data_IF_882857364214
#
_entry.id   IF_882857364214
#
_cell.length_a   1.000
_cell.length_b   1.000
_cell.length_c   1.000
_cell.angle_alpha   90.00
_cell.angle_beta   90.00
_cell.angle_gamma   90.00
#
_symmetry.space_group_name_H-M   'P 1'
#
loop_
_entity.id
_entity.type
_entity.pdbx_description
1 polymer ?
#
# COMPACT_ATOMS: atom_id res chain seq x y z
N UNK A 1 -2.58 20.75 43.92
CA UNK A 1 -4.28 21.25 42.64
C UNK A 1 -4.06 21.44 41.21
N UNK A 2 -3.12 22.27 40.89
CA UNK A 2 -2.83 22.60 39.60
C UNK A 2 -2.37 21.36 38.73
N UNK A 3 -1.68 20.21 39.44
CA UNK A 3 -0.93 19.48 38.57
C UNK A 3 -1.70 18.29 38.55
N UNK A 4 -3.00 17.95 38.97
CA UNK A 4 -3.99 17.44 38.94
C UNK A 4 -5.07 17.35 37.92
N UNK A 5 -4.81 18.37 37.72
CA UNK A 5 -5.80 19.51 36.52
C UNK A 5 -5.02 19.09 35.15
N UNK A 6 -3.83 19.05 35.10
CA UNK A 6 -2.70 18.79 33.94
C UNK A 6 -2.48 17.57 33.40
N UNK A 7 -2.54 16.33 34.68
CA UNK A 7 -2.84 15.27 34.46
C UNK A 7 -4.53 14.87 33.83
N UNK A 8 -5.47 15.26 34.90
CA UNK A 8 -6.82 14.48 33.91
C UNK A 8 -7.25 15.27 32.41
N UNK A 9 -6.36 16.47 32.36
CA UNK A 9 -6.55 17.17 31.06
C UNK A 9 -5.71 16.18 30.24
N UNK A 10 -4.38 15.90 30.42
CA UNK A 10 -3.92 15.35 29.36
C UNK A 10 -4.18 13.06 29.02
N UNK A 11 -4.84 12.94 30.44
CA UNK A 11 -5.30 11.77 30.55
C UNK A 11 -6.92 11.39 29.59
N UNK A 12 -7.83 12.74 29.61
CA UNK A 12 -8.69 13.06 28.68
C UNK A 12 -7.94 13.14 27.37
N UNK A 13 -7.59 14.06 26.91
CA UNK A 13 -6.51 14.08 25.61
C UNK A 13 -5.67 12.67 25.20
N UNK A 14 -5.34 11.95 25.53
CA UNK A 14 -5.17 10.67 25.21
C UNK A 14 -6.09 9.47 24.98
N UNK A 15 -7.50 9.19 25.71
CA UNK A 15 -8.41 9.02 25.79
C UNK A 15 -9.50 9.60 24.50
N UNK A 16 -9.14 10.66 24.21
CA UNK A 16 -9.90 11.38 22.89
C UNK A 16 -9.47 10.91 21.34
N UNK A 17 -7.72 10.72 21.69
CA UNK A 17 -6.95 10.43 20.81
C UNK A 17 -7.01 8.70 20.24
N UNK A 18 -7.22 8.22 21.18
CA UNK A 18 -7.72 6.86 21.17
C UNK A 18 -8.72 6.22 20.08
N UNK A 19 -9.96 7.43 20.94
CA UNK A 19 -11.08 7.14 20.39
C UNK A 19 -11.28 7.45 18.86
N UNK A 20 -10.70 8.77 18.26
CA UNK A 20 -10.59 8.85 17.03
C UNK A 20 -9.70 8.28 16.27
N UNK A 21 -8.87 7.43 16.48
CA UNK A 21 -8.26 6.31 15.92
C UNK A 21 -8.77 5.47 16.06
N UNK A 22 -9.85 4.75 17.13
CA UNK A 22 -10.89 3.56 16.58
C UNK A 22 -11.57 4.24 15.83
N UNK A 23 -12.47 5.33 15.77
CA UNK A 23 -13.34 5.66 14.81
C UNK A 23 -12.65 5.94 13.37
N UNK A 24 -11.63 6.32 13.29
CA UNK A 24 -11.11 6.30 12.05
C UNK A 24 -11.28 5.21 11.16
N UNK A 25 -10.07 3.91 12.57
CA UNK A 25 -10.10 2.33 11.92
C UNK A 25 -11.74 1.79 10.81
N UNK A 26 -12.46 2.29 11.92
CA UNK A 26 -14.05 1.85 11.70
C UNK A 26 -14.21 2.35 10.39
N UNK A 27 -14.30 3.51 10.10
CA UNK A 27 -14.95 4.59 9.31
C UNK A 27 -14.06 3.76 7.60
N UNK A 28 -12.89 4.23 7.77
CA UNK A 28 -11.90 3.09 6.69
C UNK A 28 -12.14 2.00 6.62
N UNK A 29 -12.85 1.11 7.68
CA UNK A 29 -13.19 -0.65 7.16
C UNK A 29 -14.65 -0.67 6.21
N UNK A 30 -15.70 0.36 6.92
CA UNK A 30 -16.78 0.29 6.39
C UNK A 30 -16.88 1.14 4.82
N UNK A 31 -15.90 1.93 4.59
CA UNK A 31 -15.47 2.46 3.21
C UNK A 31 -15.26 1.71 2.57
N UNK A 32 -14.20 0.92 2.90
CA UNK A 32 -13.32 -0.25 2.24
C UNK A 32 -14.18 -1.20 1.27
N UNK A 33 -15.55 -1.76 2.51
CA UNK A 33 -16.64 -2.96 1.93
C UNK A 33 -17.78 -2.41 1.38
N UNK A 34 -17.75 -0.98 1.56
CA UNK A 34 -18.90 -0.62 0.60
C UNK A 34 -17.92 -0.26 -1.19
N UNK A 35 -16.84 0.08 -1.14
CA UNK A 35 -16.01 0.60 -2.22
C UNK A 35 -16.09 -1.00 -2.71
N UNK A 36 -15.77 -2.42 -2.06
CA UNK A 36 -15.28 -3.15 -2.41
C UNK A 36 -15.99 -4.01 -3.12
N UNK A 37 -17.66 -4.16 -2.32
CA UNK A 37 -18.52 -4.75 -2.71
C UNK A 37 -19.42 -3.94 -4.12
N UNK A 38 -19.22 -2.38 -4.52
CA UNK A 38 -19.35 -2.18 -5.27
C UNK A 38 -18.68 -1.86 -6.91
N UNK A 39 -17.88 -1.87 -6.28
CA UNK A 39 -16.48 -2.07 -7.71
C UNK A 39 -16.79 -3.95 -8.05
N UNK A 40 -16.81 -4.46 -7.43
CA UNK A 40 -17.13 -5.98 -7.48
C UNK A 40 -17.75 -6.30 -8.47
N UNK A 41 -19.12 -6.34 -8.27
CA UNK A 41 -20.55 -6.02 -8.77
C UNK A 41 -20.58 -5.71 -10.34
N UNK A 42 -19.94 -4.26 -10.30
CA UNK A 42 -19.95 -3.92 -11.22
C UNK A 42 -18.64 -4.32 -12.81
N UNK A 43 -17.81 -4.59 -11.79
CA UNK A 43 -16.58 -5.05 -12.83
C UNK A 43 -16.80 -6.87 -13.00
N UNK A 44 -16.99 -7.32 -12.23
CA UNK A 44 -17.34 -8.89 -12.62
C UNK A 44 -18.09 -9.11 -13.49
N UNK A 45 -19.43 -8.20 -13.83
CA UNK A 45 -20.63 -8.36 -14.42
C UNK A 45 -20.11 -7.60 -15.69
N UNK A 46 -19.00 -6.83 -16.09
CA UNK A 46 -18.91 -5.96 -17.02
C UNK A 46 -17.64 -6.71 -18.09
N UNK A 47 -17.06 -8.04 -17.35
CA UNK A 47 -15.95 -8.07 -17.13
C UNK A 47 -16.31 -9.56 -18.47
N UNK A 48 -17.17 -10.10 -17.56
CA UNK A 48 -17.82 -11.51 -17.72
C UNK A 48 -18.95 -10.96 -19.07
N UNK A 49 -19.62 -10.33 -18.92
CA UNK A 49 -20.41 -9.47 -20.01
C UNK A 49 -19.19 -9.56 -21.34
N UNK A 50 -18.06 -9.02 -21.17
CA UNK A 50 -17.59 -8.48 -22.14
C UNK A 50 -16.75 -9.69 -22.80
N UNK A 51 -16.42 -11.05 -22.14
CA UNK A 51 -15.92 -12.41 -22.28
C UNK A 51 -17.02 -12.70 -23.23
N UNK A 52 -18.46 -13.23 -22.69
CA UNK A 52 -19.37 -13.66 -23.68
C UNK A 52 -19.50 -12.89 -25.29
N UNK A 53 -19.42 -11.66 -25.36
CA UNK A 53 -18.80 -11.30 -26.71
C UNK A 53 -17.92 -11.36 -27.47
N UNK A 54 -16.78 -11.95 -26.86
CA UNK A 54 -15.57 -11.60 -27.43
C UNK A 54 -15.52 -12.69 -28.88
N UNK A 55 -14.98 -12.90 -29.59
CA UNK A 55 -15.66 -13.36 -30.88
C UNK A 55 -14.62 -14.68 -30.61
N UNK A 56 -14.64 -15.86 -30.87
CA UNK A 56 -13.76 -17.11 -30.73
C UNK A 56 -12.16 -17.16 -31.18
N UNK A 57 -12.02 -16.02 -32.62
CA UNK A 57 -10.97 -15.83 -33.06
C UNK A 57 -9.80 -15.21 -32.34
N UNK A 58 -10.45 -14.47 -31.10
CA UNK A 58 -10.09 -13.30 -30.06
C UNK A 58 -10.06 -13.80 -29.01
N UNK A 59 -10.67 -14.92 -28.64
CA UNK A 59 -10.16 -15.92 -26.99
C UNK A 59 -8.80 -16.50 -27.40
N UNK A 60 -8.32 -16.17 -25.98
CA UNK A 60 -6.87 -16.60 -25.55
C UNK A 60 -6.72 -18.14 -26.14
N UNK A 61 -5.75 -18.73 -26.56
CA UNK A 61 -5.11 -19.90 -26.74
C UNK A 61 -5.18 -21.34 -25.85
N UNK A 62 -5.42 -21.23 -24.62
CA UNK A 62 -5.13 -21.76 -23.68
C UNK A 62 -6.55 -20.83 -22.13
N UNK A 63 -7.59 -22.16 -21.92
CA UNK A 63 -8.43 -21.87 -20.88
C UNK A 63 -7.11 -21.28 -19.60
N UNK A 64 -6.05 -21.60 -19.32
CA UNK A 64 -5.29 -21.40 -18.44
C UNK A 64 -5.03 -20.23 -18.63
N UNK A 65 -4.46 -19.17 -19.98
CA UNK A 65 -4.18 -17.89 -20.25
C UNK A 65 -5.72 -16.98 -19.89
N UNK A 66 -6.60 -17.22 -19.68
CA UNK A 66 -7.99 -16.66 -20.17
C UNK A 66 -7.86 -16.61 -17.74
N UNK A 67 -7.82 -17.40 -17.13
CA UNK A 67 -8.30 -17.86 -16.05
C UNK A 67 -7.32 -16.90 -15.67
N UNK A 68 -5.90 -16.67 -15.87
CA UNK A 68 -4.80 -15.81 -15.42
C UNK A 68 -5.54 -14.36 -15.43
N UNK A 69 -5.83 -13.89 -16.69
CA UNK A 69 -6.28 -12.41 -16.89
C UNK A 69 -7.46 -11.93 -16.08
N UNK A 70 -8.56 -12.59 -15.51
CA UNK A 70 -9.74 -13.13 -14.79
C UNK A 70 -8.61 -12.69 -13.22
N UNK A 71 -7.86 -12.80 -12.82
CA UNK A 71 -6.74 -13.11 -11.41
C UNK A 71 -6.60 -11.86 -11.76
N UNK A 72 -5.81 -10.89 -12.96
CA UNK A 72 -5.82 -9.87 -13.10
C UNK A 72 -6.51 -8.77 -12.76
N UNK A 73 -8.09 -8.66 -13.03
CA UNK A 73 -8.92 -8.28 -12.78
C UNK A 73 -9.12 -7.76 -10.64
N UNK A 74 -8.88 -8.88 -10.10
CA UNK A 74 -9.19 -8.73 -8.40
C UNK A 74 -7.93 -8.01 -8.11
N UNK A 75 -6.65 -8.09 -8.53
CA UNK A 75 -5.95 -7.06 -8.68
C UNK A 75 -5.85 -5.54 -9.07
N UNK A 76 -6.23 -5.25 -10.28
CA UNK A 76 -6.97 -3.80 -10.46
C UNK A 76 -8.12 -3.03 -9.58
N UNK A 77 -8.80 -3.96 -8.69
CA UNK A 77 -10.17 -3.93 -8.14
C UNK A 77 -8.75 -3.48 -6.37
N UNK A 78 -8.61 -4.20 -6.56
CA UNK A 78 -7.69 -3.89 -4.83
C UNK A 78 -6.57 -2.56 -4.51
N UNK A 79 -6.11 -2.39 -6.26
CA UNK A 79 -5.27 -1.17 -6.62
C UNK A 79 -6.28 -0.23 -6.30
N UNK A 80 -7.30 0.22 -6.92
CA UNK A 80 -8.31 1.15 -6.68
C UNK A 80 -9.28 1.81 -5.43
N UNK A 81 -9.11 0.34 -4.87
CA UNK A 81 -9.63 -0.06 -3.82
C UNK A 81 -8.87 0.58 -2.31
N UNK A 82 -7.03 0.33 -2.20
CA UNK A 82 -6.63 0.90 -1.55
C UNK A 82 -6.17 2.10 -1.76
N UNK A 83 -5.88 2.73 -2.96
CA UNK A 83 -5.51 4.32 -3.79
C UNK A 83 -6.87 5.12 -3.30
N UNK A 84 -8.25 4.73 -3.54
CA UNK A 84 -9.05 5.86 -3.10
C UNK A 84 -9.63 5.87 -1.65
N UNK A 85 -9.13 4.90 -1.34
CA UNK A 85 -8.91 4.80 0.47
C UNK A 85 -7.53 5.56 1.22
N UNK A 86 -6.52 5.28 0.74
CA UNK A 86 -5.35 6.24 0.60
C UNK A 86 -6.17 7.85 0.48
N UNK A 87 -6.35 8.16 -1.03
CA UNK A 87 -6.70 9.67 -0.97
C UNK A 87 -7.83 10.16 0.02
N UNK A 88 -9.11 9.18 0.07
CA UNK A 88 -10.19 9.86 0.80
C UNK A 88 -9.83 9.58 2.32
N UNK A 89 -9.10 9.05 2.84
CA UNK A 89 -9.35 8.90 4.33
C UNK A 89 -7.75 9.33 4.82
N UNK A 90 -6.73 8.75 4.24
CA UNK A 90 -5.56 8.85 5.03
C UNK A 90 -4.92 10.02 4.62
N UNK A 91 -4.64 11.35 3.55
CA UNK A 91 -4.41 12.46 2.98
C UNK A 91 -5.65 13.35 4.09
N UNK A 92 -6.77 13.25 3.90
CA UNK A 92 -7.52 14.03 4.76
C UNK A 92 -6.96 14.29 6.28
N UNK A 93 -6.90 13.22 6.64
CA UNK A 93 -6.63 12.96 8.34
C UNK A 93 -5.22 13.57 8.31
N UNK A 94 -4.19 12.96 7.24
CA UNK A 94 -2.68 13.84 7.66
C UNK A 94 -2.72 15.49 7.16
N UNK A 95 -3.42 15.81 6.77
CA UNK A 95 -3.93 17.42 6.42
C UNK A 95 -3.98 17.41 8.17
N UNK A 96 -5.05 16.93 8.49
CA UNK A 96 -5.43 17.40 9.99
C UNK A 96 -5.01 17.54 11.48
N UNK A 97 -3.87 16.23 11.28
CA UNK A 97 -2.93 16.12 12.12
C UNK A 97 -2.08 17.33 12.14
N UNK A 98 -1.42 18.02 10.70
CA UNK A 98 -0.58 19.01 10.84
C UNK A 98 -1.17 20.18 10.75
N UNK A 99 -2.26 20.55 10.60
CA UNK A 99 -3.27 21.77 11.13
C UNK A 99 -3.05 22.38 12.58
N UNK A 100 -3.18 20.41 13.23
CA UNK A 100 -3.78 20.62 14.74
C UNK A 100 -1.97 20.47 15.31
N UNK A 101 -0.95 20.09 14.57
CA UNK A 101 0.15 20.78 15.16
C UNK A 101 0.72 22.00 14.99
N UNK A 102 0.63 22.57 13.95
CA UNK A 102 0.78 24.07 13.54
C UNK A 102 0.10 24.54 14.72
N UNK A 103 -1.74 24.39 14.67
CA UNK A 103 -1.91 25.25 15.91
C UNK A 103 -2.08 25.12 17.82
N UNK A 104 -1.00 23.83 17.83
CA UNK A 104 -1.01 23.80 19.31
C UNK A 104 0.21 23.98 19.58
N UNK A 105 1.48 23.88 18.59
CA UNK A 105 2.48 23.98 18.67
C UNK A 105 3.53 25.80 18.14
N UNK A 106 3.07 25.12 16.71
CA UNK A 106 4.32 26.62 16.05
C UNK A 106 3.95 25.58 14.40
N UNK A 107 3.88 26.50 13.76
CA UNK A 107 3.88 26.59 12.27
C UNK A 107 5.18 25.84 11.68
N UNK A 108 6.41 26.44 11.89
CA UNK A 108 7.45 26.11 12.33
C UNK A 108 7.68 24.41 12.60
N UNK A 109 7.47 24.02 13.93
CA UNK A 109 6.99 22.50 13.98
C UNK A 109 6.54 21.82 12.94
N UNK A 110 5.38 22.66 12.51
CA UNK A 110 4.54 21.65 11.67
C UNK A 110 5.22 21.40 10.32
N UNK A 111 6.33 22.25 10.06
CA UNK A 111 6.74 22.51 8.55
C UNK A 111 8.06 21.06 8.65
N UNK A 112 8.61 20.73 9.96
CA UNK A 112 9.40 19.74 9.91
C UNK A 112 8.75 18.04 9.21
N UNK A 113 6.99 18.01 9.83
CA UNK A 113 6.56 16.45 9.59
C UNK A 113 5.89 16.94 7.76
N UNK A 114 5.60 18.11 7.37
CA UNK A 114 5.48 18.43 6.18
C UNK A 114 6.05 18.03 4.93
N UNK A 115 7.67 18.89 5.25
CA UNK A 115 8.85 18.79 4.13
C UNK A 115 9.11 16.93 4.26
N UNK A 116 9.09 16.43 5.57
CA UNK A 116 9.52 14.94 5.46
C UNK A 116 8.59 14.14 4.97
N UNK A 117 7.37 14.46 4.93
CA UNK A 117 6.17 13.48 4.20
C UNK A 117 6.16 13.87 2.79
N UNK A 118 6.62 15.26 2.02
CA UNK A 118 6.82 15.61 0.98
C UNK A 118 8.29 14.33 0.09
N UNK A 119 9.01 14.26 0.65
CA UNK A 119 10.51 13.55 0.15
C UNK A 119 10.20 12.13 0.78
N UNK A 120 9.30 11.77 1.42
CA UNK A 120 8.64 10.54 1.57
C UNK A 120 7.92 9.81 0.31
N UNK A 121 6.65 11.20 0.16
CA UNK A 121 5.91 10.66 -1.46
C UNK A 121 6.64 10.87 -2.34
N UNK A 122 8.17 11.63 -2.54
CA UNK A 122 8.78 11.89 -3.86
C UNK A 122 9.58 10.47 -3.77
N UNK A 123 10.39 9.97 -2.94
CA UNK A 123 10.61 8.59 -2.89
C UNK A 123 9.58 7.68 -3.42
N UNK A 124 8.82 7.36 -2.52
CA UNK A 124 7.57 6.70 -3.21
C UNK A 124 7.34 6.13 -4.80
N UNK A 125 7.08 8.10 -4.80
CA UNK A 125 6.64 7.81 -6.68
C UNK A 125 7.98 7.43 -7.30
N UNK A 126 9.50 7.97 -7.17
CA UNK A 126 10.68 7.33 -7.74
C UNK A 126 10.15 5.60 -8.26
N UNK A 127 10.27 4.89 -6.88
CA UNK A 127 10.20 3.77 -6.75
C UNK A 127 9.43 2.92 -7.86
N UNK A 128 8.13 3.80 -7.55
CA UNK A 128 7.12 3.45 -8.36
C UNK A 128 7.36 2.93 -9.90
N UNK A 129 8.07 3.14 -10.63
CA UNK A 129 8.44 2.53 -12.16
C UNK A 129 8.81 1.96 -11.98
N UNK A 130 10.05 1.58 -11.07
CA UNK A 130 10.75 0.27 -10.88
C UNK A 130 10.04 -1.10 -10.40
N UNK A 131 8.93 -0.82 -9.44
CA UNK A 131 8.40 -1.47 -9.00
C UNK A 131 6.95 -2.04 -9.78
N UNK A 132 6.72 -1.18 -10.80
CA UNK A 132 5.76 -1.40 -12.13
C UNK A 132 6.67 -2.29 -13.18
N UNK A 133 7.79 -2.16 -13.27
CA UNK A 133 8.40 -2.57 -14.36
C UNK A 133 8.65 -4.43 -13.97
N UNK A 134 9.05 -4.56 -13.00
CA UNK A 134 8.89 -5.55 -12.09
C UNK A 134 7.58 -6.50 -11.75
N UNK A 135 6.42 -6.04 -11.77
CA UNK A 135 5.46 -6.58 -11.36
C UNK A 135 5.30 -6.87 -12.82
N UNK A 136 4.72 -6.27 -14.06
CA UNK A 136 4.79 -6.65 -15.29
C UNK A 136 5.72 -7.88 -15.74
N UNK A 137 6.72 -7.99 -15.14
CA UNK A 137 7.27 -9.24 -15.25
C UNK A 137 6.76 -10.41 -14.92
N UNK A 138 6.69 -10.09 -13.32
CA UNK A 138 6.54 -11.64 -12.45
C UNK A 138 4.91 -11.86 -12.93
N UNK A 139 3.88 -11.29 -13.29
CA UNK A 139 2.56 -11.58 -13.87
C UNK A 139 3.23 -11.87 -15.12
N UNK A 140 3.72 -11.58 -16.12
CA UNK A 140 4.04 -12.77 -17.47
C UNK A 140 4.50 -13.72 -16.99
N UNK A 141 5.31 -13.72 -16.21
CA UNK A 141 6.01 -15.46 -15.77
C UNK A 141 5.25 -16.24 -15.16
N UNK A 142 4.06 -16.05 -14.00
CA UNK A 142 3.20 -16.21 -13.17
C UNK A 142 1.99 -16.79 -14.24
N UNK A 143 1.43 -16.06 -15.24
CA UNK A 143 0.62 -16.27 -16.08
C UNK A 143 0.97 -17.76 -17.47
N UNK A 144 2.27 -17.86 -17.66
CA UNK A 144 2.73 -18.26 -18.04
C UNK A 144 2.80 -19.87 -17.52
N UNK A 145 3.27 -19.72 -16.17
CA UNK A 145 3.30 -20.90 -15.08
C UNK A 145 2.25 -21.07 -14.55
N UNK A 146 0.84 -20.47 -15.01
CA UNK A 146 -0.25 -21.26 -14.87
C UNK A 146 -0.50 -22.14 -16.34
N UNK A 147 -0.59 -21.56 -17.39
CA UNK A 147 -0.92 -22.27 -18.78
C UNK A 147 -0.21 -23.31 -18.93
N UNK A 148 1.19 -23.27 -18.67
CA UNK A 148 1.98 -24.34 -18.19
C UNK A 148 1.48 -25.86 -17.47
N UNK A 149 1.12 -25.32 -16.60
CA UNK A 149 -0.10 -26.65 -15.64
C UNK A 149 -1.09 -26.77 -16.20
N UNK A 150 -1.62 -25.76 -16.76
CA UNK A 150 -2.89 -26.19 -17.55
C UNK A 150 -2.86 -27.37 -18.56
N UNK A 151 -1.94 -26.87 -19.25
CA UNK A 151 -1.73 -27.77 -20.42
C UNK A 151 -0.68 -28.88 -19.85
N UNK A 152 -0.05 -29.11 -18.95
CA UNK A 152 0.27 -30.54 -18.27
C UNK A 152 -1.17 -31.37 -17.93
N UNK A 153 -1.97 -30.92 -17.26
CA UNK A 153 -3.01 -31.36 -17.06
C UNK A 153 -3.62 -32.10 -18.09
N UNK A 154 -4.31 -31.46 -18.80
CA UNK A 154 -5.06 -31.36 -20.11
C UNK A 154 -3.79 -33.10 -21.24
N UNK A 155 -2.46 -32.00 -21.23
CA UNK A 155 -2.16 -33.37 -21.93
C UNK A 155 -1.19 -34.24 -20.93
N UNK A 156 -1.79 -35.15 -19.75
CA UNK A 156 -1.01 -35.98 -19.07
C UNK A 156 -1.23 -36.44 -19.31
N UNK A 157 -2.00 -37.30 -20.37
CA UNK A 157 -2.00 -39.02 -20.73
C UNK A 157 -0.50 -38.60 -22.17
N UNK A 158 -0.63 -37.54 -22.75
CA UNK A 158 0.34 -38.01 -23.88
C UNK A 158 1.73 -37.51 -23.00
N UNK A 159 1.91 -36.69 -22.05
CA UNK A 159 2.91 -36.80 -21.24
C UNK A 159 3.75 -37.94 -21.05
N UNK A 160 2.60 -38.63 -20.13
CA UNK A 160 3.32 -39.70 -19.56
C UNK A 160 3.01 -40.94 -20.63
N UNK A 161 2.83 -41.53 -21.69
CA UNK A 161 2.67 -42.45 -22.79
C UNK A 161 4.51 -41.84 -23.54
N UNK A 162 4.30 -40.46 -23.73
CA UNK A 162 5.51 -40.21 -24.61
C UNK A 162 6.67 -39.64 -23.93
N UNK A 163 7.28 -40.39 -22.49
CA UNK A 163 8.29 -40.28 -21.86
C UNK A 163 8.55 -38.60 -21.90
N UNK A 164 7.40 -37.59 -22.07
CA UNK A 164 7.85 -35.99 -22.56
C UNK A 164 7.99 -35.18 -21.06
N UNK A 165 7.97 -36.17 -19.92
CA UNK A 165 7.96 -35.31 -18.49
C UNK A 165 8.89 -34.49 -17.73
N UNK A 166 9.88 -35.07 -18.83
CA UNK A 166 11.14 -33.96 -18.61
C UNK A 166 11.48 -32.69 -19.01
N UNK A 167 10.72 -32.31 -19.93
CA UNK A 167 10.93 -31.12 -20.92
C UNK A 167 9.33 -30.48 -20.18
N UNK A 168 8.03 -30.89 -19.95
CA UNK A 168 7.58 -29.86 -18.96
C UNK A 168 7.84 -29.21 -17.08
N UNK A 169 9.09 -30.51 -16.73
CA UNK A 169 9.26 -30.10 -15.38
C UNK A 169 10.42 -29.01 -15.72
N UNK A 170 11.48 -29.50 -16.53
CA UNK A 170 12.35 -28.05 -17.16
C UNK A 170 12.06 -27.03 -17.33
N UNK A 171 10.62 -26.79 -17.98
CA UNK A 171 10.17 -25.41 -18.44
C UNK A 171 9.86 -24.93 -17.32
N UNK A 172 8.86 -25.98 -16.50
CA UNK A 172 8.47 -25.45 -15.23
C UNK A 172 9.48 -24.98 -14.35
N UNK A 173 10.56 -25.47 -14.04
CA UNK A 173 11.97 -25.10 -13.18
C UNK A 173 12.10 -23.84 -13.65
N UNK A 174 12.14 -23.52 -15.00
CA UNK A 174 12.82 -22.17 -15.34
C UNK A 174 11.64 -21.28 -15.34
N UNK A 175 10.54 -21.13 -15.68
CA UNK A 175 9.63 -20.35 -15.28
C UNK A 175 9.49 -20.15 -13.77
N UNK A 176 9.67 -21.21 -12.99
CA UNK A 176 9.34 -20.67 -11.41
C UNK A 176 11.15 -20.34 -10.93
N UNK A 177 12.22 -20.21 -11.53
CA UNK A 177 13.31 -19.69 -11.41
C UNK A 177 13.05 -17.84 -11.70
N UNK A 178 12.56 -17.88 -12.67
CA UNK A 178 11.98 -16.32 -13.38
C UNK A 178 11.07 -15.82 -11.92
N UNK A 179 9.94 -16.55 -11.45
CA UNK A 179 9.34 -15.95 -10.66
C UNK A 179 9.69 -15.65 -9.12
N UNK A 180 10.85 -16.79 -8.85
CA UNK A 180 11.24 -16.39 -7.24
C UNK A 180 11.94 -14.85 -7.63
N UNK A 181 12.93 -15.31 -8.77
CA UNK A 181 13.58 -13.70 -9.16
C UNK A 181 13.15 -12.62 -8.95
N UNK A 182 11.87 -12.27 -9.48
CA UNK A 182 11.42 -11.26 -9.68
C UNK A 182 10.56 -11.01 -8.75
N UNK A 183 10.07 -11.96 -7.79
CA UNK A 183 9.39 -12.19 -6.45
C UNK A 183 10.50 -11.10 -5.39
N UNK A 184 11.42 -11.60 -5.36
CA UNK A 184 12.87 -11.01 -4.55
C UNK A 184 13.16 -9.63 -4.81
N UNK A 185 13.47 -9.22 -6.08
CA UNK A 185 13.26 -8.01 -6.40
C UNK A 185 12.55 -6.83 -6.05
N UNK A 186 11.40 -8.02 -6.53
CA UNK A 186 9.80 -6.56 -5.70
C UNK A 186 9.54 -6.80 -4.37
N UNK A 187 9.87 -7.33 -3.79
CA UNK A 187 10.32 -7.52 -2.08
C UNK A 187 11.46 -6.67 -1.74
N UNK A 188 12.59 -6.56 -2.21
CA UNK A 188 13.65 -5.81 -2.01
C UNK A 188 13.22 -4.34 -2.39
N UNK A 189 12.64 -4.24 -3.01
CA UNK A 189 12.33 -2.62 -4.02
C UNK A 189 11.17 -2.17 -2.60
N UNK A 190 10.02 -3.29 -2.45
CA UNK A 190 9.03 -2.48 -1.24
C UNK A 190 9.78 -2.18 -0.14
N UNK A 191 10.45 -3.13 0.37
CA UNK A 191 10.77 -3.39 1.72
C UNK A 191 12.21 -2.21 1.86
N UNK A 192 12.83 -1.49 0.49
CA UNK A 192 13.68 -0.68 0.79
C UNK A 192 12.85 1.17 0.93
N UNK A 193 11.54 1.31 -0.16
CA UNK A 193 10.91 1.93 -0.12
C UNK A 193 10.23 2.25 1.60
N UNK A 194 9.78 0.95 2.21
CA UNK A 194 9.13 0.87 3.62
C UNK A 194 10.38 1.33 4.46
N UNK A 195 11.98 0.96 4.64
CA UNK A 195 12.71 1.22 5.17
C UNK A 195 12.94 2.61 5.00
N UNK A 196 13.14 2.95 4.23
CA UNK A 196 13.63 5.08 4.13
C UNK A 196 12.19 5.53 4.68
N UNK A 197 11.04 5.01 4.62
CA UNK A 197 9.72 5.69 4.86
C UNK A 197 9.80 5.52 6.74
N UNK A 198 10.25 4.52 7.39
CA UNK A 198 10.01 4.36 8.80
C UNK A 198 11.85 4.71 8.99
N UNK A 199 12.86 5.46 8.18
CA UNK A 199 13.61 6.42 8.87
C UNK A 199 12.90 7.85 8.65
N UNK A 200 12.05 8.17 7.73
CA UNK A 200 11.93 9.79 7.60
C UNK A 200 10.65 9.77 8.72
N UNK A 201 10.20 8.63 8.96
CA UNK A 201 9.49 8.72 10.55
C UNK A 201 10.08 9.33 11.22
N UNK A 202 11.34 8.56 11.75
CA UNK A 202 12.10 8.74 13.19
C UNK A 202 12.54 9.67 12.71
N UNK A 203 13.56 10.23 11.74
CA UNK A 203 13.84 11.81 11.64
C UNK A 203 12.64 13.19 11.71
N UNK A 204 11.30 12.75 11.59
CA UNK A 204 10.43 13.16 11.80
C UNK A 204 10.13 13.45 13.07
N UNK A 205 10.09 12.84 13.71
CA UNK A 205 9.85 12.67 15.52
C UNK A 205 11.21 13.61 15.75
N UNK A 206 12.71 13.15 15.71
CA UNK A 206 13.56 13.78 16.11
C UNK A 206 13.58 15.29 15.97
N UNK A 207 13.35 15.46 14.58
CA UNK A 207 13.34 17.05 14.12
C UNK A 207 12.34 17.75 15.10
N UNK A 208 10.82 17.50 15.12
CA UNK A 208 10.07 17.94 15.82
C UNK A 208 10.62 18.23 17.25
N UNK A 209 11.00 17.08 17.90
CA UNK A 209 11.62 17.55 19.02
C UNK A 209 12.65 18.48 19.63
N UNK A 210 13.88 18.40 18.62
CA UNK A 210 14.61 19.38 18.26
C UNK A 210 14.30 20.86 17.88
N UNK A 211 13.24 20.65 16.88
CA UNK A 211 12.71 22.32 16.76
C UNK A 211 11.96 22.66 17.69
N UNK A 212 10.73 22.31 18.14
CA UNK A 212 9.82 22.54 19.27
C UNK A 212 10.77 22.56 20.75
N UNK A 213 11.70 21.94 20.84
CA UNK A 213 12.66 22.29 22.12
C UNK A 213 12.95 23.93 21.88
N UNK A 214 13.59 23.96 20.74
CA UNK A 214 13.99 25.59 20.37
C UNK A 214 12.75 26.33 20.58
N UNK A 215 11.67 26.43 20.31
CA UNK A 215 10.69 27.17 20.26
C UNK A 215 10.15 27.46 21.66
N UNK A 216 10.39 26.20 22.28
CA UNK A 216 9.96 26.10 24.47
C UNK A 216 11.17 26.89 24.95
N UNK A 217 12.51 27.13 24.32
CA UNK A 217 13.42 27.75 24.95
C UNK A 217 13.17 29.27 24.44
N UNK A 218 12.39 29.68 23.44
CA UNK A 218 12.18 30.77 23.28
C UNK A 218 10.74 31.15 24.05
N UNK A 219 10.41 30.25 24.53
CA UNK A 219 9.32 31.05 25.27
C UNK A 219 8.20 30.85 24.74
N UNK A 220 7.85 30.42 22.95
CA UNK A 220 6.90 30.93 22.15
C UNK A 220 5.96 29.09 22.37
N UNK A 221 6.32 28.25 23.09
CA UNK A 221 4.93 26.93 22.84
C UNK A 221 5.74 26.62 24.52
N UNK A 222 4.86 25.62 25.13
CA UNK A 222 4.64 25.08 26.35
C UNK A 222 5.52 23.04 26.41
N UNK A 223 5.72 22.91 27.23
CA UNK A 223 6.09 21.71 27.35
C UNK A 223 5.38 20.49 27.03
N UNK A 224 4.23 20.90 27.12
CA UNK A 224 2.94 19.64 26.93
C UNK A 224 2.28 19.95 25.36
N UNK A 225 2.61 21.10 24.19
CA UNK A 225 2.54 21.67 23.24
C UNK A 225 3.88 20.24 22.26
N UNK A 226 4.57 20.23 22.73
CA UNK A 226 5.83 19.42 22.64
C UNK A 226 5.59 18.55 22.47
N UNK A 227 5.12 17.97 23.83
CA UNK A 227 4.75 16.34 23.80
C UNK A 227 3.46 15.79 22.79
N UNK A 228 2.46 16.80 22.99
CA UNK A 228 1.58 16.43 21.81
C UNK A 228 2.08 16.93 20.40
N UNK A 229 2.35 17.28 19.96
CA UNK A 229 3.23 17.52 18.32
C UNK A 229 4.13 16.29 18.21
N UNK A 230 5.06 15.96 19.18
CA UNK A 230 5.45 14.74 18.52
C UNK A 230 5.13 13.49 18.73
N UNK A 231 4.21 13.28 19.51
CA UNK A 231 3.10 12.39 19.14
C UNK A 231 2.30 12.50 17.81
N UNK A 232 1.42 13.38 18.04
CA UNK A 232 0.82 13.50 16.37
C UNK A 232 2.34 13.59 15.32
N UNK A 233 3.22 13.99 15.23
CA UNK A 233 4.11 13.88 14.33
C UNK A 233 4.35 12.63 13.12
N UNK A 234 4.12 11.70 14.19
CA UNK A 234 4.54 9.63 13.82
C UNK A 234 2.90 9.62 12.68
N UNK A 235 1.51 10.51 13.26
CA UNK A 235 0.67 9.88 12.49
C UNK A 235 0.43 10.53 11.43
N UNK A 236 1.15 11.75 11.10
CA UNK A 236 0.89 12.23 9.99
C UNK A 236 1.76 11.29 8.86
N UNK A 237 2.46 10.98 8.58
CA UNK A 237 3.18 9.87 8.24
C UNK A 237 3.15 8.69 8.00
N UNK A 238 2.29 8.06 9.03
CA UNK A 238 1.80 6.81 8.82
C UNK A 238 1.06 6.25 7.87
N UNK A 239 0.33 7.04 7.19
CA UNK A 239 -0.48 6.95 5.77
C UNK A 239 0.32 6.41 4.31
N UNK A 240 1.69 7.15 4.96
CA UNK A 240 2.62 7.07 3.41
C UNK A 240 3.44 5.66 3.75
N UNK A 241 3.95 5.59 4.86
CA UNK A 241 4.57 3.95 5.16
C UNK A 241 3.45 2.98 4.56
N UNK A 242 1.51 2.98 4.32
CA UNK A 242 0.93 1.98 3.49
C UNK A 242 1.29 1.90 1.78
N UNK A 243 1.32 3.28 2.07
CA UNK A 243 1.75 3.11 -0.11
C UNK A 243 2.77 1.81 -0.63
N UNK A 244 3.63 1.14 -0.34
CA UNK A 244 4.63 0.23 -0.47
C UNK A 244 3.70 -0.85 -0.84
N UNK A 245 3.17 -1.63 0.12
CA UNK A 245 1.88 -2.07 0.04
C UNK A 245 0.95 -2.50 -1.65
N UNK A 246 0.49 -1.30 -1.57
CA UNK A 246 -0.77 -1.11 -2.71
C UNK A 246 0.41 -0.66 -3.91
N UNK A 247 1.58 -0.53 -3.59
CA UNK A 247 2.26 -0.28 -5.17
C UNK A 247 2.44 -1.48 -5.86
N UNK A 248 2.96 -2.94 -4.96
CA UNK A 248 2.97 -3.98 -4.95
C UNK A 248 1.69 -4.75 -5.86
N UNK A 249 0.60 -4.23 -5.52
CA UNK A 249 -1.00 -4.81 -6.21
C UNK A 249 -1.18 -4.55 -7.03
N UNK A 250 0.05 -3.81 -8.16
CA UNK A 250 -0.49 -3.33 -9.83
C UNK A 250 -0.50 -4.81 -10.54
N UNK A 251 -1.71 -4.67 -10.89
CA UNK A 251 -1.50 -5.21 -12.27
C UNK A 251 -1.43 -4.58 -13.52
N UNK A 252 -0.91 -4.73 -14.85
CA UNK A 252 -1.57 -4.21 -16.33
C UNK A 252 -2.51 -4.85 -16.72
N UNK A 253 -3.51 -3.91 -16.98
CA UNK A 253 -4.43 -4.39 -17.71
C UNK A 253 -4.03 -4.20 -19.34
#
# INVERSE_FOLDING_TARGET
TRGQYTLAVLGIGVVLSILIELARKFVRARIMDHVTVGLDNRLSREIFQRLLQLRIDQLPASVGSLAGQMRGYEQVRNFYTAGTLFALVDVPMGMVFLVLIAWIASPWVAAVPLLLAGASLLIGLSARRRVNRIAESSAKYSNQKTGLLVEAVDGVETIKSGSGGWKFLSRWLSLNAHTITNDLEMRHSSESVAYFAAALQQLSYAGVVVVGSMVVMAGDMTMGALIAASILSRRVLSPIMMLPGSLVQHPHA
#
